data_IF_596511388633
#
_entry.id   IF_596511388633
#
_cell.length_a   1.000
_cell.length_b   1.000
_cell.length_c   1.000
_cell.angle_alpha   90.00
_cell.angle_beta   90.00
_cell.angle_gamma   90.00
#
_symmetry.space_group_name_H-M   'P 1'
#
loop_
_entity.id
_entity.type
_entity.pdbx_description
1 polymer ?
#
# COMPACT_ATOMS: atom_id res chain seq x y z
N UNK A 1 19.74 -23.54 -29.86
CA UNK A 1 19.36 -22.11 -29.53
C UNK A 1 19.18 -21.17 -30.95
N UNK A 2 19.82 -21.19 -32.08
CA UNK A 2 20.22 -20.72 -33.48
C UNK A 2 19.39 -20.41 -33.80
N UNK A 3 18.63 -21.58 -34.15
CA UNK A 3 17.23 -21.62 -35.33
C UNK A 3 16.24 -20.44 -35.11
N UNK A 4 15.56 -20.26 -33.91
CA UNK A 4 14.68 -19.71 -33.61
C UNK A 4 14.85 -17.92 -34.20
N UNK A 5 16.09 -17.37 -33.91
CA UNK A 5 16.83 -16.04 -33.70
C UNK A 5 17.11 -15.92 -35.56
N UNK A 6 17.05 -16.68 -36.50
CA UNK A 6 17.02 -16.03 -37.64
C UNK A 6 16.08 -16.64 -38.37
N UNK A 7 14.62 -17.00 -38.15
CA UNK A 7 13.70 -16.96 -38.63
C UNK A 7 12.62 -15.49 -38.14
N UNK A 8 13.00 -15.14 -36.89
CA UNK A 8 13.16 -13.93 -36.21
C UNK A 8 13.29 -12.90 -37.72
N UNK A 9 14.23 -12.40 -37.86
CA UNK A 9 14.86 -11.52 -38.65
C UNK A 9 14.23 -11.52 -39.89
N UNK A 10 14.44 -12.56 -40.62
CA UNK A 10 13.34 -12.85 -41.74
C UNK A 10 11.62 -12.84 -41.99
N UNK A 11 10.93 -12.43 -41.06
CA UNK A 11 9.73 -11.86 -41.29
C UNK A 11 9.39 -10.69 -41.30
N UNK A 12 8.16 -10.27 -41.52
CA UNK A 12 7.60 -9.31 -42.33
C UNK A 12 7.20 -8.49 -41.57
N UNK A 13 6.92 -6.90 -41.19
CA UNK A 13 6.62 -6.34 -40.20
C UNK A 13 5.20 -6.33 -39.82
N UNK A 14 4.67 -6.81 -40.48
CA UNK A 14 2.93 -6.85 -40.02
C UNK A 14 2.94 -8.69 -39.52
N UNK A 15 3.77 -9.44 -39.44
CA UNK A 15 3.50 -10.41 -39.16
C UNK A 15 4.44 -10.31 -37.91
N UNK A 16 5.53 -10.01 -37.64
CA UNK A 16 5.82 -9.49 -35.86
C UNK A 16 4.85 -8.73 -35.45
N UNK A 17 4.10 -7.44 -36.37
CA UNK A 17 3.14 -7.12 -35.27
C UNK A 17 1.69 -8.44 -34.78
N UNK A 18 1.44 -8.73 -35.33
CA UNK A 18 0.63 -9.59 -34.98
C UNK A 18 1.36 -11.19 -33.74
N UNK A 19 2.12 -11.39 -34.12
CA UNK A 19 3.23 -12.20 -33.39
C UNK A 19 2.85 -11.79 -32.55
N UNK A 20 3.33 -10.39 -32.17
CA UNK A 20 3.77 -9.77 -30.63
C UNK A 20 1.85 -9.27 -29.92
N UNK A 21 1.54 -8.77 -30.75
CA UNK A 21 -0.15 -8.87 -30.10
C UNK A 21 -0.56 -10.11 -29.83
N UNK A 22 -0.53 -11.08 -30.29
CA UNK A 22 -0.68 -12.48 -29.97
C UNK A 22 -0.39 -12.84 -28.85
N UNK A 23 0.96 -12.55 -28.48
CA UNK A 23 1.70 -12.94 -27.66
C UNK A 23 1.11 -12.37 -26.20
N UNK A 24 1.18 -10.73 -26.51
CA UNK A 24 0.32 -9.93 -25.46
C UNK A 24 -0.77 -10.17 -25.12
N UNK A 25 -1.85 -10.75 -25.97
CA UNK A 25 -3.19 -10.62 -25.83
C UNK A 25 -2.96 -12.63 -24.62
N UNK A 26 -1.83 -13.11 -24.96
CA UNK A 26 -2.03 -14.57 -24.34
C UNK A 26 -1.41 -14.39 -22.64
N UNK A 27 -0.28 -13.54 -22.75
CA UNK A 27 -0.29 -13.11 -21.54
C UNK A 27 -1.47 -12.16 -20.33
N UNK A 28 -1.70 -11.56 -21.14
CA UNK A 28 -2.91 -10.31 -20.25
C UNK A 28 -3.72 -10.88 -20.09
N UNK A 29 -4.75 -11.84 -21.29
CA UNK A 29 -5.72 -12.64 -20.48
C UNK A 29 -6.24 -13.72 -19.48
N UNK A 30 -4.94 -14.26 -19.22
CA UNK A 30 -5.53 -15.08 -18.04
C UNK A 30 -5.59 -13.75 -16.50
N UNK A 31 -4.58 -12.65 -16.44
CA UNK A 31 -4.39 -11.80 -15.34
C UNK A 31 -5.89 -10.87 -15.48
N UNK A 32 -6.37 -10.68 -16.72
CA UNK A 32 -7.62 -9.57 -17.42
C UNK A 32 -9.46 -10.62 -16.84
N UNK A 33 -8.97 -12.37 -16.80
CA UNK A 33 -9.66 -12.94 -16.39
C UNK A 33 -9.98 -12.57 -15.28
N UNK A 34 -8.47 -13.31 -14.30
CA UNK A 34 -8.34 -13.33 -12.95
C UNK A 34 -9.19 -12.27 -12.19
N UNK A 35 -9.11 -11.14 -12.91
CA UNK A 35 -9.44 -9.63 -12.22
C UNK A 35 -10.61 -9.79 -12.35
N UNK A 36 -11.35 -10.07 -13.16
CA UNK A 36 -12.54 -9.90 -13.50
C UNK A 36 -13.76 -11.19 -12.51
N UNK A 37 -13.19 -12.20 -12.80
CA UNK A 37 -13.90 -13.34 -11.76
C UNK A 37 -13.52 -12.97 -10.70
N UNK A 38 -12.56 -12.42 -9.95
CA UNK A 38 -12.37 -11.86 -8.70
C UNK A 38 -13.54 -10.52 -8.65
N UNK A 39 -13.41 -9.72 -9.33
CA UNK A 39 -14.39 -8.53 -9.64
C UNK A 39 -16.25 -9.16 -9.33
N UNK A 40 -16.52 -10.28 -9.54
CA UNK A 40 -17.57 -10.70 -9.83
C UNK A 40 -18.09 -11.53 -8.37
N UNK A 41 -16.99 -12.14 -7.68
CA UNK A 41 -17.34 -12.43 -6.31
C UNK A 41 -17.21 -10.96 -5.36
N UNK A 42 -16.70 -10.32 -5.39
CA UNK A 42 -16.41 -8.66 -4.65
C UNK A 42 -18.21 -8.46 -5.08
N UNK A 43 -18.91 -8.89 -5.77
CA UNK A 43 -20.11 -7.68 -6.30
C UNK A 43 -21.48 -7.33 -5.22
N UNK A 44 -21.06 -8.56 -4.53
CA UNK A 44 -22.00 -8.48 -3.46
C UNK A 44 -21.42 -7.22 -2.08
N UNK A 45 -20.54 -6.46 -1.97
CA UNK A 45 -19.62 -6.10 -1.29
C UNK A 45 -20.46 -4.83 -1.88
N UNK A 46 -21.22 -3.57 -0.55
CA UNK A 46 -21.16 -2.12 -0.89
C UNK A 46 -20.21 -1.59 -1.41
N UNK A 47 -20.09 -0.83 -2.52
CA UNK A 47 -18.77 0.42 -2.87
C UNK A 47 -19.28 1.22 -2.73
N UNK A 48 -18.13 2.02 -1.42
CA UNK A 48 -18.35 3.54 -1.30
C UNK A 48 -17.54 4.33 -1.96
N UNK A 49 -18.32 5.54 -2.64
CA UNK A 49 -17.37 6.51 -3.47
C UNK A 49 -17.50 6.07 -5.27
N UNK A 50 -16.76 6.40 -6.02
CA UNK A 50 -17.02 6.21 -7.30
C UNK A 50 -16.25 5.05 -7.33
N UNK A 51 -16.51 3.97 -8.42
CA UNK A 51 -16.28 2.42 -8.76
C UNK A 51 -14.83 3.18 -9.93
N UNK A 52 -13.72 2.10 -9.75
CA UNK A 52 -12.57 2.29 -10.74
C UNK A 52 -11.87 3.45 -10.83
N UNK A 53 -10.81 3.89 -11.66
CA UNK A 53 -9.78 5.07 -11.42
C UNK A 53 -10.29 6.30 -10.99
N UNK A 54 -11.46 6.90 -11.17
CA UNK A 54 -12.31 8.22 -10.42
C UNK A 54 -12.16 7.56 -9.38
N UNK A 55 -13.00 6.67 -8.65
CA UNK A 55 -12.64 6.23 -6.99
C UNK A 55 -11.07 6.21 -6.28
N UNK A 56 -10.45 5.92 -7.13
CA UNK A 56 -9.01 5.86 -6.75
C UNK A 56 -7.76 6.65 -6.45
N UNK A 57 -8.96 8.11 -7.14
CA UNK A 57 -8.24 9.43 -6.81
C UNK A 57 -8.59 10.09 -6.16
N UNK A 58 -10.28 9.62 -5.89
CA UNK A 58 -10.86 10.02 -4.39
C UNK A 58 -10.36 9.73 -3.28
N UNK A 59 -10.07 8.49 -3.27
CA UNK A 59 -9.32 7.57 -2.05
C UNK A 59 -8.11 8.23 -2.09
N UNK A 60 -7.31 8.70 -2.91
CA UNK A 60 -5.96 9.20 -3.01
C UNK A 60 -5.78 10.10 -1.88
N UNK A 61 -6.76 11.31 -2.37
CA UNK A 61 -7.23 12.62 -2.06
C UNK A 61 -7.50 12.39 -0.32
N UNK A 62 -8.49 12.08 -0.59
CA UNK A 62 -10.05 11.91 0.60
C UNK A 62 -9.93 10.93 1.43
N UNK A 63 -9.25 9.72 1.76
CA UNK A 63 -9.16 8.77 2.23
C UNK A 63 -9.93 8.88 3.37
N UNK A 64 -9.49 10.02 4.64
CA UNK A 64 -10.15 9.48 6.01
C UNK A 64 -12.01 9.82 5.77
N UNK A 65 -12.26 11.09 4.78
CA UNK A 65 -13.78 11.28 5.18
C UNK A 65 -14.22 9.98 4.10
N UNK A 66 -13.70 9.52 3.00
CA UNK A 66 -14.46 8.57 2.78
C UNK A 66 -14.82 6.73 3.48
N UNK A 67 -13.38 6.95 4.17
CA UNK A 67 -13.61 6.05 5.13
C UNK A 67 -14.60 6.00 5.78
N UNK A 68 -14.52 7.27 6.62
CA UNK A 68 -16.02 7.79 7.11
C UNK A 68 -17.16 7.06 7.05
N UNK A 69 -17.59 7.87 5.95
CA UNK A 69 -18.54 7.45 5.12
C UNK A 69 -19.06 6.33 4.71
N UNK A 70 -18.30 5.62 4.54
CA UNK A 70 -17.98 3.89 4.08
C UNK A 70 -18.70 3.28 5.77
N UNK A 71 -17.35 3.94 6.79
CA UNK A 71 -18.16 3.58 7.59
C UNK A 71 -19.27 3.63 8.87
N UNK A 72 -20.00 4.63 8.58
CA UNK A 72 -20.95 4.98 9.21
C UNK A 72 -22.58 4.71 8.26
N UNK A 73 -22.06 4.17 7.14
CA UNK A 73 -23.09 3.51 5.96
C UNK A 73 -23.22 2.47 6.32
N UNK A 74 -22.31 1.62 6.69
CA UNK A 74 -22.26 0.26 6.53
C UNK A 74 -21.39 -0.34 8.38
N UNK A 75 -21.86 0.24 8.97
CA UNK A 75 -21.35 0.00 10.30
C UNK A 75 -21.81 -1.44 10.57
N UNK A 76 -20.82 -2.12 11.50
CA UNK A 76 -20.86 -3.50 11.85
C UNK A 76 -20.78 -4.15 10.26
N UNK A 77 -20.85 -3.87 9.29
CA UNK A 77 -20.80 -4.66 8.48
C UNK A 77 -19.34 -4.44 7.11
N UNK A 78 -19.11 -5.22 5.87
CA UNK A 78 -17.76 -4.85 5.14
C UNK A 78 -18.58 -3.58 3.98
N UNK A 79 -17.51 -3.02 3.80
CA UNK A 79 -17.60 -2.05 2.75
C UNK A 79 -16.08 -2.11 1.31
N UNK A 80 -16.37 -1.90 0.66
CA UNK A 80 -15.09 -1.50 -0.04
C UNK A 80 -15.03 -0.24 -1.00
N UNK A 81 -13.81 0.03 -1.00
CA UNK A 81 -12.97 1.36 -1.84
C UNK A 81 -12.04 1.19 -2.81
N UNK A 82 -12.57 2.16 -4.02
CA UNK A 82 -11.40 1.82 -5.22
C UNK A 82 -9.92 1.95 -4.95
N UNK A 83 -8.82 1.39 -5.62
CA UNK A 83 -7.88 2.10 -5.16
C UNK A 83 -7.24 1.88 -6.32
N UNK A 84 -5.62 2.37 -7.09
CA UNK A 84 -4.92 2.43 -8.39
C UNK A 84 -4.95 1.04 -8.77
N UNK A 85 -5.14 -0.01 -7.90
CA UNK A 85 -4.58 -1.69 -8.19
C UNK A 85 -5.71 -2.72 -8.22
N UNK A 86 -6.19 -2.57 -7.16
CA UNK A 86 -6.96 -3.26 -6.52
C UNK A 86 -8.42 -2.59 -5.44
N UNK A 87 -9.28 -3.99 -5.38
CA UNK A 87 -10.52 -3.19 -3.90
C UNK A 87 -9.85 -3.24 -2.68
N UNK A 88 -10.03 -2.39 -1.77
CA UNK A 88 -9.85 -2.07 -0.42
C UNK A 88 -11.00 -2.37 -0.15
N UNK A 89 -11.07 -4.20 0.60
CA UNK A 89 -12.06 -4.34 2.04
C UNK A 89 -11.74 -4.03 3.19
N UNK A 90 -12.86 -3.00 3.99
CA UNK A 90 -12.90 -2.85 5.02
C UNK A 90 -14.04 -3.91 5.58
N UNK A 91 -13.64 -4.01 7.38
CA UNK A 91 -14.37 -4.77 8.16
C UNK A 91 -14.18 -4.00 9.54
N UNK A 92 -16.42 -3.99 9.05
CA UNK A 92 -16.35 -3.02 10.80
C UNK A 92 -17.23 -3.57 11.76
N UNK A 93 -17.46 -5.00 11.01
CA UNK A 93 -18.36 -6.29 12.05
C UNK A 93 -17.88 -6.65 12.91
N UNK A 94 -17.35 -6.58 14.57
CA UNK A 94 -16.99 -7.43 15.20
C UNK A 94 -16.81 -8.64 15.51
N UNK A 95 -17.22 -9.54 14.74
CA UNK A 95 -17.47 -10.50 15.13
C UNK A 95 -16.62 -11.00 13.61
N UNK A 96 -16.62 -10.42 12.43
CA UNK A 96 -15.48 -10.61 11.41
C UNK A 96 -14.13 -9.84 11.50
N UNK A 97 -14.35 -8.94 12.20
CA UNK A 97 -12.84 -8.60 12.86
C UNK A 97 -11.57 -9.84 13.74
N UNK A 98 -12.71 -10.29 14.36
CA UNK A 98 -12.25 -11.65 15.15
C UNK A 98 -11.85 -13.12 14.40
N UNK A 99 -12.90 -13.02 13.36
CA UNK A 99 -12.44 -14.02 12.20
C UNK A 99 -10.65 -13.57 11.50
N UNK A 100 -10.60 -12.50 11.43
CA UNK A 100 -9.41 -12.12 10.49
C UNK A 100 -8.77 -11.31 11.47
N UNK A 101 -8.63 -11.37 12.79
CA UNK A 101 -7.76 -11.74 13.70
C UNK A 101 -7.42 -13.06 13.91
N UNK A 102 -8.03 -14.16 13.95
CA UNK A 102 -7.64 -15.62 14.21
C UNK A 102 -7.12 -16.34 13.30
N UNK A 103 -7.40 -15.60 11.87
CA UNK A 103 -7.45 -16.22 10.20
C UNK A 103 -6.03 -17.01 10.09
N UNK A 104 -5.90 -17.69 9.55
CA UNK A 104 -4.34 -18.44 9.53
C UNK A 104 -3.62 -17.49 8.32
N UNK A 105 -2.04 -17.42 8.54
CA UNK A 105 -1.35 -16.42 7.12
C UNK A 105 -1.77 -17.06 6.07
N UNK A 106 -1.92 -18.64 5.79
CA UNK A 106 -2.32 -18.85 4.61
C UNK A 106 -3.51 -18.31 3.79
N UNK A 107 -4.56 -17.70 4.59
CA UNK A 107 -5.76 -17.32 4.50
C UNK A 107 -5.53 -16.25 4.15
N UNK A 108 -5.01 -15.22 4.94
CA UNK A 108 -5.15 -13.96 5.30
C UNK A 108 -3.50 -13.81 5.37
N UNK A 109 -2.44 -13.19 4.76
CA UNK A 109 -1.17 -12.74 5.11
C UNK A 109 -1.19 -11.40 5.16
N UNK A 110 -1.18 -10.97 6.23
CA UNK A 110 -0.99 -9.27 6.37
C UNK A 110 0.43 -8.65 6.03
N UNK A 111 1.55 -9.44 5.99
CA UNK A 111 2.69 -9.06 5.51
C UNK A 111 3.06 -9.03 4.47
N UNK A 112 2.03 -10.02 3.54
CA UNK A 112 2.08 -9.95 1.65
C UNK A 112 0.99 -8.64 1.28
N UNK A 113 0.14 -8.87 2.24
CA UNK A 113 -0.69 -6.88 1.85
C UNK A 113 -0.39 -5.86 2.08
N UNK A 114 0.59 -5.46 3.06
CA UNK A 114 1.91 -4.74 3.36
C UNK A 114 2.56 -4.63 2.61
N UNK A 115 3.46 -5.90 1.73
CA UNK A 115 4.59 -5.94 0.64
C UNK A 115 3.61 -5.01 -0.42
N UNK A 116 2.32 -5.84 -0.94
CA UNK A 116 1.59 -5.05 -2.03
C UNK A 116 1.15 -3.79 -2.10
N UNK A 117 0.68 -3.19 -0.90
CA UNK A 117 0.17 -2.35 -0.64
C UNK A 117 1.50 -1.04 -0.94
N UNK A 118 2.54 -0.71 0.01
CA UNK A 118 3.45 -0.17 0.13
C UNK A 118 4.65 -0.65 -1.10
N UNK A 119 4.56 -1.53 -1.77
CA UNK A 119 5.14 -1.88 -3.43
C UNK A 119 7.08 -2.01 -2.84
N UNK A 120 7.34 -3.00 -1.43
CA UNK A 120 8.36 -2.83 -0.25
C UNK A 120 9.18 -2.95 -1.12
N UNK A 121 9.60 -3.65 -1.99
CA UNK A 121 10.36 -4.33 -2.91
C UNK A 121 11.36 -3.41 -3.31
N UNK A 122 9.99 -2.28 -4.26
CA UNK A 122 10.72 -1.12 -4.47
C UNK A 122 10.86 0.22 -3.66
N UNK A 123 10.28 0.59 -2.67
CA UNK A 123 10.42 1.10 -1.98
C UNK A 123 11.32 0.92 -0.56
N UNK A 124 10.99 -0.23 0.30
CA UNK A 124 12.07 -0.07 1.17
C UNK A 124 13.26 -1.24 1.46
N UNK A 125 13.17 -2.16 -0.09
CA UNK A 125 13.87 -2.90 -0.24
C UNK A 125 13.83 -4.67 0.24
N UNK A 126 13.93 -5.82 -0.73
CA UNK A 126 13.48 -7.34 -1.09
C UNK A 126 14.02 -7.58 0.92
N UNK A 127 14.82 -6.68 1.41
CA UNK A 127 15.27 -7.29 2.46
C UNK A 127 14.28 -7.62 4.01
N UNK A 128 13.03 -6.27 3.68
CA UNK A 128 12.39 -6.43 5.35
C UNK A 128 11.37 -7.35 5.54
N UNK A 129 11.47 -8.32 4.42
CA UNK A 129 10.24 -9.59 4.40
C UNK A 129 10.85 -10.96 4.41
N UNK A 130 12.44 -10.85 3.92
CA UNK A 130 13.23 -12.22 3.94
C UNK A 130 13.66 -12.32 5.18
N UNK A 131 14.18 -11.46 6.07
CA UNK A 131 13.97 -11.71 7.38
C UNK A 131 13.87 -10.46 8.39
N UNK A 132 12.46 -11.82 9.10
CA UNK A 132 11.50 -10.87 10.10
C UNK A 132 12.16 -10.28 11.47
N UNK A 133 13.78 -9.79 11.27
CA UNK A 133 14.50 -9.13 12.34
C UNK A 133 13.69 -8.19 13.30
N UNK A 134 13.23 -7.52 12.28
CA UNK A 134 12.46 -6.60 12.59
C UNK A 134 11.34 -6.33 13.63
N UNK A 135 10.79 -7.63 14.06
CA UNK A 135 9.97 -8.08 14.74
C UNK A 135 10.55 -8.79 16.39
N UNK A 136 11.59 -9.16 16.08
CA UNK A 136 12.74 -9.27 17.13
C UNK A 136 13.22 -8.09 17.59
N UNK A 137 13.57 -7.73 16.84
CA UNK A 137 14.03 -5.79 17.66
C UNK A 137 12.58 -5.06 17.86
N UNK A 138 11.65 -5.29 17.87
CA UNK A 138 10.85 -4.72 18.96
C UNK A 138 10.60 -5.05 19.80
N UNK A 139 10.22 -6.88 19.60
CA UNK A 139 9.56 -7.36 21.26
C UNK A 139 11.20 -7.57 22.02
N UNK A 140 11.99 -7.34 21.79
CA UNK A 140 13.15 -7.92 22.46
C UNK A 140 14.24 -6.38 23.35
N UNK A 141 14.33 -5.64 21.98
CA UNK A 141 15.11 -4.33 21.91
C UNK A 141 14.33 -3.53 22.31
N UNK A 142 13.53 -3.09 21.46
CA UNK A 142 12.84 -2.01 21.50
C UNK A 142 11.63 -2.12 22.92
N UNK A 143 11.15 -2.55 23.03
CA UNK A 143 10.30 -3.00 24.07
C UNK A 143 10.70 -2.97 25.65
N UNK A 144 12.37 -3.41 25.58
CA UNK A 144 12.67 -3.60 27.10
C UNK A 144 13.62 -2.29 27.54
N UNK A 145 13.95 -1.57 26.18
CA UNK A 145 14.79 -0.08 26.74
C UNK A 145 14.02 1.02 26.38
N UNK A 146 12.75 1.07 25.96
CA UNK A 146 11.80 1.68 25.68
C UNK A 146 12.16 3.34 26.99
N UNK A 147 12.15 2.99 28.02
CA UNK A 147 12.17 4.38 28.96
C UNK A 147 13.46 4.68 28.56
N UNK A 148 14.46 3.98 28.39
CA UNK A 148 15.86 4.60 28.75
C UNK A 148 16.50 5.10 27.34
N UNK A 149 15.35 4.74 26.36
CA UNK A 149 15.34 5.24 24.30
C UNK A 149 14.87 6.80 24.37
N UNK A 150 13.25 6.47 24.97
CA UNK A 150 12.70 8.03 25.48
C UNK A 150 13.94 8.75 25.68
N UNK A 151 13.92 9.03 26.72
CA UNK A 151 15.09 10.03 27.06
C UNK A 151 16.36 10.92 26.47
N UNK A 152 16.93 9.80 25.79
CA UNK A 152 17.74 9.87 25.05
C UNK A 152 17.11 10.44 23.32
N UNK A 153 16.14 10.23 23.08
CA UNK A 153 15.37 10.42 22.21
C UNK A 153 14.22 12.45 22.58
N UNK A 154 14.09 12.32 23.80
CA UNK A 154 14.16 13.88 23.86
C UNK A 154 14.94 15.01 23.60
N UNK A 155 16.24 14.61 24.58
CA UNK A 155 17.62 15.27 24.46
C UNK A 155 17.91 15.54 23.16
N UNK A 156 17.79 14.40 22.19
CA UNK A 156 18.09 14.98 21.12
C UNK A 156 17.16 15.37 20.44
N UNK A 157 15.79 15.80 20.33
CA UNK A 157 14.95 16.75 19.99
C UNK A 157 15.01 18.15 20.34
N UNK A 158 15.02 18.03 21.77
CA UNK A 158 15.75 19.07 22.83
C UNK A 158 17.13 20.40 21.43
N UNK A 159 18.06 19.90 21.48
CA UNK A 159 19.25 19.68 20.75
C UNK A 159 18.72 20.25 19.49
N UNK A 160 18.32 19.20 18.69
CA UNK A 160 17.82 19.34 16.92
C UNK A 160 17.15 20.48 16.83
N UNK A 161 16.56 21.09 17.87
CA UNK A 161 15.10 22.59 17.77
C UNK A 161 16.17 23.43 18.05
N UNK A 162 16.94 23.28 19.07
CA UNK A 162 17.99 24.77 19.48
C UNK A 162 18.93 25.04 18.65
N UNK A 163 19.41 23.87 17.57
CA UNK A 163 20.41 23.76 16.38
C UNK A 163 19.87 24.48 14.92
N UNK A 164 18.40 23.95 14.84
CA UNK A 164 18.10 24.48 13.63
C UNK A 164 16.94 24.79 13.61
N UNK A 165 15.92 25.12 14.63
CA UNK A 165 14.56 25.86 14.44
C UNK A 165 15.09 27.15 15.71
N UNK A 166 15.80 28.41 15.13
CA UNK A 166 16.28 28.98 15.84
C UNK A 166 15.22 30.20 15.98
N UNK A 167 14.59 30.05 17.40
CA UNK A 167 13.76 31.17 17.68
C UNK A 167 14.11 32.60 16.90
N UNK A 168 13.64 33.26 16.36
CA UNK A 168 13.92 34.50 15.62
C UNK A 168 13.07 35.42 16.16
N UNK A 169 13.70 35.53 17.61
CA UNK A 169 14.13 36.86 18.32
C UNK A 169 14.16 38.37 17.89
N UNK A 170 13.10 38.37 16.97
CA UNK A 170 12.95 39.78 16.52
C UNK A 170 13.41 40.78 17.67
N UNK A 171 14.74 41.04 17.84
CA UNK A 171 15.12 42.15 18.68
C UNK A 171 14.69 43.58 17.68
N UNK A 172 13.31 43.67 18.19
CA UNK A 172 13.10 44.96 17.53
C UNK A 172 13.75 46.06 18.42
N UNK A 173 15.18 46.46 17.91
CA UNK A 173 15.56 47.72 18.33
C UNK A 173 15.05 48.44 17.91
N UNK A 174 14.26 49.17 18.52
CA UNK A 174 13.51 50.40 18.79
C UNK A 174 13.90 51.42 17.96
N UNK A 175 13.53 52.43 17.00
CA UNK A 175 14.93 53.35 16.60
C UNK A 175 13.81 54.41 17.54
N UNK A 176 15.16 54.91 18.26
CA UNK A 176 14.74 56.15 18.84
C UNK A 176 15.10 57.46 18.04
N UNK A 177 13.73 58.06 17.53
CA UNK A 177 13.65 59.28 17.15
C UNK A 177 12.19 59.56 16.63
#
# INVERSE_FOLDING_TARGET
MSRYFSGLIMMDDTTKLYTFLGAAVLLIAPSIWKTWVNSYKLRAIPTVGTPGYIGALQFFSRAPALLQEGYEKYRGSIFKVSTWSKWLILVSGLQMIEDLRTASDDELSAAKAFRESLQTDYTLGVGLFKNDYHLDVVRSSLTRSLATKLTDVQDEIEIAFNDHIKAKTDGSSSPKI
#
